data_IF_117147169793
#
_entry.id   IF_117147169793
#
_cell.length_a   1.000
_cell.length_b   1.000
_cell.length_c   1.000
_cell.angle_alpha   90.00
_cell.angle_beta   90.00
_cell.angle_gamma   90.00
#
_symmetry.space_group_name_H-M   'P 1'
#
loop_
_entity.id
_entity.type
_entity.pdbx_description
1 polymer ?
#
# COMPACT_ATOMS: atom_id res chain seq x y z
N UNK A 1 -2.65 21.06 28.04
CA UNK A 1 -4.17 20.44 28.17
C UNK A 1 -4.88 20.32 26.74
N UNK A 2 -4.80 19.65 25.93
CA UNK A 2 -5.42 20.08 24.32
C UNK A 2 -5.58 18.50 23.52
N UNK A 3 -6.75 18.39 23.02
CA UNK A 3 -6.96 16.71 23.05
C UNK A 3 -7.06 16.11 21.97
N UNK A 4 -6.07 15.49 21.43
CA UNK A 4 -6.17 15.00 20.08
C UNK A 4 -5.71 13.39 20.28
N UNK A 5 -5.69 12.62 21.66
CA UNK A 5 -5.68 11.38 21.73
C UNK A 5 -6.83 10.50 21.37
N UNK A 6 -7.47 10.89 20.56
CA UNK A 6 -8.74 9.79 19.90
C UNK A 6 -8.81 9.58 18.73
N UNK A 7 -7.65 9.08 17.99
CA UNK A 7 -7.75 8.16 16.91
C UNK A 7 -7.48 6.31 17.94
N UNK A 8 -8.26 6.11 18.06
CA UNK A 8 -8.21 4.56 18.49
C UNK A 8 -7.72 3.22 17.69
N UNK A 9 -7.36 3.74 16.93
CA UNK A 9 -7.04 2.76 15.40
C UNK A 9 -5.87 3.10 15.01
N UNK A 10 -5.08 3.42 15.15
CA UNK A 10 -3.57 3.74 14.33
C UNK A 10 -1.96 2.81 15.48
N UNK A 11 -2.20 1.47 15.31
CA UNK A 11 -0.95 0.76 15.77
C UNK A 11 -0.52 0.58 15.05
N UNK A 12 0.58 0.34 15.39
CA UNK A 12 1.83 -0.36 14.74
C UNK A 12 2.75 -1.77 15.30
N UNK A 13 2.79 -2.84 14.06
CA UNK A 13 3.12 -3.97 14.54
C UNK A 13 1.28 -5.16 14.71
N UNK A 14 1.20 -6.15 14.11
CA UNK A 14 2.29 -7.20 13.96
C UNK A 14 1.89 -8.17 13.15
N UNK A 15 2.58 -9.07 12.26
CA UNK A 15 2.49 -10.26 11.72
C UNK A 15 1.64 -10.56 10.72
N UNK A 16 1.70 -10.17 9.34
CA UNK A 16 1.37 -11.17 8.21
C UNK A 16 2.25 -12.35 8.11
N UNK A 17 1.74 -13.85 7.82
CA UNK A 17 2.63 -14.61 7.71
C UNK A 17 3.15 -15.00 6.11
N UNK A 18 2.13 -14.25 5.28
CA UNK A 18 3.27 -14.26 4.41
C UNK A 18 3.82 -13.18 4.35
N UNK A 19 5.12 -13.03 3.97
CA UNK A 19 6.33 -11.84 3.82
C UNK A 19 5.56 -10.76 2.71
N UNK A 20 4.82 -9.93 3.94
CA UNK A 20 4.05 -8.85 3.50
C UNK A 20 4.95 -7.65 3.06
N UNK A 21 6.07 -7.66 3.47
CA UNK A 21 7.28 -6.71 3.11
C UNK A 21 7.99 -7.18 1.66
N UNK A 22 7.60 -8.27 0.96
CA UNK A 22 8.28 -9.01 0.24
C UNK A 22 7.13 -8.91 -1.19
N UNK A 23 6.12 -9.06 -0.77
CA UNK A 23 4.85 -9.56 -1.43
C UNK A 23 4.33 -8.36 -1.97
N UNK A 24 3.61 -7.30 -0.96
CA UNK A 24 2.80 -6.08 -0.96
C UNK A 24 3.62 -5.09 -1.30
N UNK A 25 4.45 -4.88 -0.52
CA UNK A 25 5.18 -3.40 -0.06
C UNK A 25 6.42 -3.41 -1.20
N UNK A 26 7.39 -4.69 -1.30
CA UNK A 26 8.44 -4.09 -2.12
C UNK A 26 8.49 -5.27 -3.57
N UNK A 27 6.90 -6.06 -3.44
CA UNK A 27 6.42 -6.14 -4.55
C UNK A 27 5.80 -5.61 -5.39
N UNK A 28 4.34 -5.70 -5.04
CA UNK A 28 3.08 -5.33 -5.81
C UNK A 28 3.08 -3.62 -5.95
N UNK A 29 3.36 -2.99 -4.24
CA UNK A 29 3.53 -1.50 -4.35
C UNK A 29 4.53 -1.23 -5.34
N UNK A 30 5.20 -1.76 -4.87
CA UNK A 30 7.31 -1.38 -5.53
C UNK A 30 7.09 -1.45 -7.12
N UNK A 31 6.23 -2.36 -7.85
CA UNK A 31 5.47 -2.61 -9.06
C UNK A 31 4.60 -1.06 -9.62
N UNK A 32 4.22 -1.58 -8.97
CA UNK A 32 3.03 0.32 -9.18
C UNK A 32 3.72 1.18 -9.30
N UNK A 33 4.60 1.87 -8.14
CA UNK A 33 4.97 3.19 -8.21
C UNK A 33 6.21 3.15 -9.34
N UNK A 34 7.17 1.99 -9.86
CA UNK A 34 7.48 1.47 -11.07
C UNK A 34 6.97 1.86 -12.04
N UNK A 35 6.14 1.74 -12.57
CA UNK A 35 5.17 2.12 -13.34
C UNK A 35 4.72 3.33 -13.15
N UNK A 36 4.24 3.83 -12.30
CA UNK A 36 3.75 5.63 -12.09
C UNK A 36 4.66 6.57 -12.44
N UNK A 37 6.22 5.66 -12.32
CA UNK A 37 6.75 7.12 -11.62
C UNK A 37 8.54 6.89 -12.64
N UNK A 38 8.37 5.97 -13.35
CA UNK A 38 9.50 5.57 -13.77
C UNK A 38 10.01 6.07 -15.35
N UNK A 39 11.17 6.54 -15.99
CA UNK A 39 10.96 7.35 -16.71
C UNK A 39 10.79 6.29 -17.97
N UNK A 40 10.75 5.38 -18.31
CA UNK A 40 10.70 4.26 -19.07
C UNK A 40 8.92 4.61 -19.30
N UNK A 41 8.28 4.79 -18.39
CA UNK A 41 7.14 4.48 -18.66
C UNK A 41 5.79 6.52 -19.08
N UNK A 42 7.27 7.18 -19.47
CA UNK A 42 7.16 8.45 -19.23
C UNK A 42 5.54 9.06 -19.81
N UNK A 43 5.52 8.23 -21.25
CA UNK A 43 4.58 8.62 -22.22
C UNK A 43 3.83 7.28 -22.10
N UNK A 44 3.51 6.99 -20.79
CA UNK A 44 2.00 6.45 -21.01
C UNK A 44 0.90 7.16 -20.58
N UNK A 45 -0.43 7.25 -20.38
CA UNK A 45 -1.06 8.12 -20.63
C UNK A 45 -1.14 7.98 -18.44
N UNK A 46 -1.18 7.15 -17.99
CA UNK A 46 -1.22 6.77 -16.72
C UNK A 46 -0.14 7.43 -15.78
N UNK A 47 1.00 7.25 -16.37
CA UNK A 47 2.33 7.92 -16.31
C UNK A 47 1.96 9.43 -15.41
N UNK A 48 2.90 9.21 -14.44
CA UNK A 48 2.85 10.68 -13.35
C UNK A 48 4.45 11.09 -13.19
N UNK A 49 5.16 10.71 -14.02
CA UNK A 49 6.76 11.29 -14.10
C UNK A 49 6.79 12.59 -14.10
N UNK A 50 5.81 13.41 -15.05
CA UNK A 50 6.03 14.82 -15.06
C UNK A 50 6.02 15.55 -13.81
N UNK A 51 4.83 14.88 -12.64
CA UNK A 51 4.66 14.94 -11.83
C UNK A 51 5.63 14.59 -10.28
N UNK A 52 6.17 14.40 -10.45
CA UNK A 52 7.93 14.11 -9.34
C UNK A 52 7.83 14.81 -8.47
N UNK A 53 8.14 15.90 -9.29
CA UNK A 53 8.64 17.24 -8.88
C UNK A 53 7.69 17.81 -7.91
N UNK A 54 6.28 18.14 -7.78
CA UNK A 54 5.02 18.33 -7.16
C UNK A 54 4.89 17.16 -6.35
N UNK A 55 5.04 16.03 -6.71
CA UNK A 55 4.65 14.80 -5.18
C UNK A 55 5.90 14.75 -4.49
N UNK A 56 7.17 15.44 -4.80
CA UNK A 56 8.07 14.84 -4.07
C UNK A 56 8.04 16.44 -2.96
N UNK A 57 7.59 17.52 -3.40
CA UNK A 57 7.60 19.05 -2.79
C UNK A 57 6.34 18.60 -1.42
N UNK A 58 4.95 17.93 -1.78
CA UNK A 58 4.00 17.14 -1.35
C UNK A 58 4.55 16.52 -0.07
N UNK A 59 5.17 15.95 -0.44
CA UNK A 59 5.84 14.24 0.40
C UNK A 59 7.07 14.93 1.80
N UNK A 60 7.66 16.21 1.60
CA UNK A 60 8.32 17.26 2.40
C UNK A 60 7.65 17.27 3.64
N UNK A 61 6.77 17.66 3.88
CA UNK A 61 5.35 18.13 4.22
C UNK A 61 4.43 17.18 5.09
N UNK A 62 4.80 15.77 4.86
CA UNK A 62 4.33 14.70 5.36
C UNK A 62 4.71 14.47 6.56
N UNK A 63 4.26 14.65 7.95
CA UNK A 63 4.51 14.38 9.11
C UNK A 63 4.73 12.72 9.13
N UNK A 64 5.72 11.96 9.29
CA UNK A 64 6.40 10.80 9.83
C UNK A 64 6.51 10.59 11.39
N UNK A 65 5.87 9.48 12.45
CA UNK A 65 6.03 9.13 13.64
C UNK A 65 7.83 8.90 13.99
N UNK A 66 8.31 9.77 14.50
CA UNK A 66 9.55 10.11 15.19
C UNK A 66 10.25 9.02 15.27
N UNK A 67 9.87 7.58 15.23
CA UNK A 67 10.20 6.59 15.13
C UNK A 67 10.83 6.09 13.87
N UNK A 68 9.87 6.69 13.09
CA UNK A 68 10.32 6.56 11.27
C UNK A 68 11.73 7.56 11.59
N UNK A 69 13.25 7.36 11.07
CA UNK A 69 13.95 8.53 10.99
C UNK A 69 14.51 8.84 9.62
N UNK A 70 13.46 8.77 9.16
CA UNK A 70 13.77 8.95 7.51
C UNK A 70 12.98 9.68 6.91
N UNK A 71 13.25 11.25 6.13
CA UNK A 71 12.34 12.11 5.16
C UNK A 71 12.31 10.87 3.94
N UNK A 72 11.13 11.34 3.50
CA UNK A 72 10.76 10.56 2.22
C UNK A 72 12.03 10.76 0.72
N UNK A 73 12.60 10.08 0.09
CA UNK A 73 13.42 10.57 -1.00
C UNK A 73 12.81 10.27 -2.23
N UNK A 74 13.45 11.25 -2.99
CA UNK A 74 12.82 11.59 -4.50
C UNK A 74 12.21 10.64 -4.79
N UNK A 75 11.38 10.43 -5.48
CA UNK A 75 10.36 9.32 -6.94
C UNK A 75 11.10 9.50 -7.57
N UNK A 76 12.17 9.63 -8.30
CA UNK A 76 13.06 9.42 -9.37
C UNK A 76 13.99 8.69 -8.86
N UNK A 77 13.93 8.57 -7.77
CA UNK A 77 14.98 6.82 -7.42
C UNK A 77 14.18 5.79 -6.72
N UNK A 78 12.93 5.84 -7.16
CA UNK A 78 12.08 4.70 -6.27
C UNK A 78 12.46 3.29 -6.90
N UNK A 79 13.07 2.76 -7.45
CA UNK A 79 13.75 1.34 -7.70
C UNK A 79 14.44 1.62 -6.49
N UNK A 80 15.57 2.45 -6.07
CA UNK A 80 16.72 1.80 -5.14
C UNK A 80 15.46 2.51 -3.72
N UNK A 81 14.72 2.18 -3.91
CA UNK A 81 13.95 2.20 -2.08
C UNK A 81 13.87 0.52 -1.39
N UNK A 82 14.55 0.89 -0.56
CA UNK A 82 14.31 -0.28 0.42
C UNK A 82 12.96 -0.54 1.13
N UNK A 83 12.66 -2.08 1.15
CA UNK A 83 11.33 -2.63 1.68
C UNK A 83 10.64 -1.66 2.86
N UNK A 84 11.22 -0.87 3.44
CA UNK A 84 10.68 -0.39 4.64
C UNK A 84 10.33 1.13 4.00
N UNK A 85 11.41 1.88 3.12
CA UNK A 85 10.32 2.87 2.42
C UNK A 85 9.23 2.50 1.56
N UNK A 86 9.55 1.66 0.87
CA UNK A 86 7.83 1.55 0.18
C UNK A 86 6.98 0.99 1.19
N UNK A 87 6.82 0.20 2.16
CA UNK A 87 6.25 0.79 3.31
C UNK A 87 5.82 1.82 4.08
N UNK A 88 6.80 2.98 4.31
CA UNK A 88 6.71 4.37 5.03
C UNK A 88 5.91 5.09 3.66
N UNK A 89 6.25 4.78 2.18
CA UNK A 89 5.24 5.68 1.28
C UNK A 89 4.08 5.10 1.46
N UNK A 90 3.41 4.00 1.72
CA UNK A 90 2.36 3.30 1.42
C UNK A 90 1.36 3.74 2.70
N UNK A 91 2.10 3.80 3.86
CA UNK A 91 1.19 4.64 4.99
C UNK A 91 1.00 5.97 4.84
N UNK A 92 1.86 6.38 4.72
CA UNK A 92 2.09 8.43 5.03
C UNK A 92 2.40 9.17 3.72
N UNK A 93 2.63 8.14 2.88
CA UNK A 93 2.89 9.37 1.66
C UNK A 93 2.03 9.44 0.58
N UNK A 94 0.81 8.30 0.79
CA UNK A 94 -0.31 8.01 -0.49
C UNK A 94 -1.26 9.55 -1.28
N UNK A 95 -1.51 9.79 0.04
CA UNK A 95 -2.26 11.29 0.17
C UNK A 95 -2.03 12.34 -0.13
N UNK A 96 -0.20 11.90 -0.54
CA UNK A 96 0.53 13.24 -1.51
C UNK A 96 0.72 12.70 -2.84
N UNK A 97 0.29 11.47 -3.08
CA UNK A 97 0.64 10.73 -4.51
C UNK A 97 -0.77 11.08 -4.83
N UNK A 98 -1.65 10.86 -4.44
CA UNK A 98 -3.45 10.83 -4.93
C UNK A 98 -3.94 11.86 -5.07
N UNK A 99 -3.50 13.15 -4.04
CA UNK A 99 -3.81 14.44 -4.79
C UNK A 99 -3.16 15.38 -6.44
N UNK A 100 -2.10 14.85 -6.91
CA UNK A 100 -1.52 14.68 -8.09
C UNK A 100 -2.62 13.77 -9.06
N UNK A 101 -3.43 12.84 -9.35
CA UNK A 101 -4.05 12.00 -10.22
C UNK A 101 -5.04 12.87 -10.21
N UNK A 102 -5.24 12.83 -11.63
CA UNK A 102 -6.58 13.06 -11.70
C UNK A 102 -7.54 11.94 -12.63
N UNK A 103 -6.94 10.84 -12.90
CA UNK A 103 -7.66 9.64 -13.35
C UNK A 103 -8.35 9.17 -12.24
N UNK A 104 -9.77 8.97 -12.04
CA UNK A 104 -10.12 8.43 -11.49
C UNK A 104 -10.06 6.71 -11.12
N UNK A 105 -9.80 6.34 -12.17
CA UNK A 105 -9.74 4.71 -11.95
C UNK A 105 -8.11 4.38 -11.13
N UNK A 106 -7.41 5.65 -11.56
CA UNK A 106 -6.02 5.12 -11.19
C UNK A 106 -6.02 5.25 -9.77
N UNK A 107 -7.07 6.43 -9.00
CA UNK A 107 -7.11 6.54 -7.74
C UNK A 107 -8.04 5.52 -6.64
N UNK A 108 -8.79 5.02 -7.55
CA UNK A 108 -9.61 4.11 -7.16
C UNK A 108 -9.19 2.74 -6.69
N UNK A 109 -7.66 2.26 -7.89
CA UNK A 109 -6.72 1.26 -7.82
C UNK A 109 -5.65 1.16 -6.63
N UNK A 110 -5.96 2.73 -6.28
CA UNK A 110 -4.42 3.03 -4.77
C UNK A 110 -5.75 2.98 -3.56
N UNK A 111 -6.59 3.28 -3.60
CA UNK A 111 -7.61 3.53 -2.35
C UNK A 111 -7.98 2.17 -2.41
N UNK A 112 -8.07 1.14 -3.31
CA UNK A 112 -8.81 -0.31 -2.99
C UNK A 112 -7.52 -1.02 -2.73
N UNK A 113 -6.44 -1.12 -2.85
CA UNK A 113 -5.34 -1.76 -2.06
C UNK A 113 -5.00 -1.63 -0.44
N UNK A 114 -4.91 0.22 -0.42
CA UNK A 114 -4.59 0.83 0.61
C UNK A 114 -5.29 0.23 1.84
N UNK A 115 -6.86 0.37 0.99
CA UNK A 115 -8.22 -0.17 1.90
C UNK A 115 -7.68 -1.65 2.90
N UNK A 116 -7.80 -2.33 1.57
CA UNK A 116 -7.54 -3.69 1.75
C UNK A 116 -6.57 -4.32 2.71
N UNK A 117 -5.31 -3.39 2.60
CA UNK A 117 -3.72 -3.85 3.63
C UNK A 117 -3.69 -2.83 4.85
N UNK A 118 -4.94 -2.13 5.06
CA UNK A 118 -5.42 -1.42 6.07
C UNK A 118 -6.38 -2.29 7.12
N UNK A 119 -7.52 -2.59 6.56
CA UNK A 119 -7.96 -3.37 6.85
C UNK A 119 -7.78 -5.05 7.53
N UNK A 120 -6.60 -6.01 6.35
CA UNK A 120 -5.61 -6.58 6.87
C UNK A 120 -5.14 -6.75 7.53
N UNK A 121 -4.32 -5.63 8.31
CA UNK A 121 -3.49 -5.36 9.46
C UNK A 121 -4.41 -4.64 10.83
N UNK A 122 -5.83 -4.71 10.13
CA UNK A 122 -6.32 -4.74 11.50
C UNK A 122 -6.15 -5.62 12.98
N UNK A 123 -6.26 -5.11 14.25
CA UNK A 123 -6.10 -5.71 15.28
C UNK A 123 -7.32 -6.83 15.47
N UNK A 124 -8.44 -6.94 14.95
CA UNK A 124 -9.84 -7.10 14.79
C UNK A 124 -10.34 -7.38 13.61
N UNK A 125 -10.18 -8.74 13.28
CA UNK A 125 -10.55 -9.19 12.18
C UNK A 125 -11.72 -10.31 11.59
N UNK A 126 -12.73 -9.68 11.21
CA UNK A 126 -14.32 -10.76 11.06
C UNK A 126 -14.14 -10.78 9.88
N UNK A 127 -15.05 -12.33 9.60
CA UNK A 127 -15.58 -12.54 8.68
C UNK A 127 -16.06 -11.77 7.19
N UNK A 128 -17.01 -10.54 8.02
CA UNK A 128 -17.50 -9.47 6.87
C UNK A 128 -16.01 -9.07 6.96
N UNK A 129 -15.04 -8.43 7.28
CA UNK A 129 -13.85 -7.75 7.20
C UNK A 129 -12.82 -8.66 5.97
N UNK A 130 -12.67 -10.02 5.85
CA UNK A 130 -12.35 -11.15 5.33
C UNK A 130 -12.94 -10.51 3.59
N UNK A 131 -13.95 -10.96 3.86
CA UNK A 131 -14.93 -10.79 2.36
C UNK A 131 -14.69 -9.48 1.63
N UNK A 132 -14.82 -8.41 2.89
CA UNK A 132 -14.62 -6.95 2.17
C UNK A 132 -13.11 -6.81 1.78
N UNK A 133 -12.01 -7.30 2.17
CA UNK A 133 -10.29 -7.35 1.79
C UNK A 133 -10.27 -8.27 0.79
N UNK A 134 -10.77 -9.03 0.58
CA UNK A 134 -10.74 -10.26 -0.64
C UNK A 134 -11.98 -9.53 -1.62
N UNK A 135 -12.64 -8.88 -1.95
CA UNK A 135 -13.45 -8.07 -2.90
C UNK A 135 -13.08 -6.86 -3.10
N UNK A 136 -11.85 -6.06 -1.79
CA UNK A 136 -11.09 -4.71 -2.65
C UNK A 136 -9.74 -5.17 -3.41
N UNK A 137 -9.52 -6.60 -3.03
CA UNK A 137 -7.87 -6.89 -3.87
C UNK A 137 -8.36 -7.58 -5.02
N UNK A 138 -9.18 -8.54 -5.43
CA UNK A 138 -10.05 -8.38 -6.26
C UNK A 138 -10.22 -7.69 -7.40
N UNK A 139 -10.98 -6.78 -6.89
CA UNK A 139 -11.10 -5.06 -8.11
C UNK A 139 -9.78 -4.50 -7.97
N UNK A 140 -8.37 -4.63 -7.21
CA UNK A 140 -7.18 -3.75 -7.06
C UNK A 140 -6.76 -4.61 -8.78
N UNK A 141 -6.50 -5.82 -8.38
CA UNK A 141 -5.64 -7.19 -9.79
C UNK A 141 -6.28 -6.62 -10.64
N UNK A 142 -8.17 -6.79 -10.76
CA UNK A 142 -8.36 -6.19 -11.88
C UNK A 142 -8.83 -4.87 -13.19
N UNK A 143 -8.62 -3.75 -11.63
CA UNK A 143 -8.12 -2.56 -12.20
C UNK A 143 -6.75 -2.76 -12.86
N UNK A 144 -5.89 -3.01 -12.45
CA UNK A 144 -4.36 -3.32 -12.56
C UNK A 144 -4.17 -3.85 -13.71
N UNK A 145 -4.94 -4.71 -13.94
CA UNK A 145 -4.89 -5.02 -15.30
C UNK A 145 -5.53 -4.43 -16.57
N UNK A 146 -6.39 -3.70 -16.63
CA UNK A 146 -6.95 -2.71 -17.37
C UNK A 146 -6.29 -1.33 -17.75
N UNK A 147 -5.43 -0.73 -16.91
CA UNK A 147 -5.00 0.14 -16.65
C UNK A 147 -3.51 -0.27 -17.17
N UNK A 148 -2.85 -0.78 -16.50
CA UNK A 148 -0.90 -1.36 -17.39
C UNK A 148 -1.27 -2.35 -18.22
N UNK A 149 -2.03 -3.26 -18.07
CA UNK A 149 -1.97 -4.44 -19.34
C UNK A 149 -2.00 -5.58 -18.89
N UNK A 150 -1.81 -6.77 -19.56
CA UNK A 150 -1.29 -8.52 -19.27
C UNK A 150 0.24 -8.35 -18.70
N UNK A 151 0.97 -7.41 -19.86
CA UNK A 151 2.47 -7.46 -19.72
C UNK A 151 3.09 -7.26 -18.37
N UNK A 152 1.98 -6.41 -17.64
CA UNK A 152 2.88 -6.21 -16.23
C UNK A 152 1.98 -6.93 -15.06
N UNK A 153 1.16 -7.97 -15.33
CA UNK A 153 0.65 -8.78 -14.44
C UNK A 153 1.54 -9.75 -13.53
N UNK A 154 2.20 -9.74 -12.81
CA UNK A 154 3.30 -10.27 -12.11
C UNK A 154 3.16 -11.40 -10.82
N UNK A 155 3.97 -12.12 -10.87
CA UNK A 155 3.48 -12.81 -9.72
C UNK A 155 2.83 -12.08 -8.44
N UNK A 156 3.81 -11.15 -8.03
CA UNK A 156 3.53 -10.70 -6.95
C UNK A 156 1.29 -9.62 -7.11
N UNK A 157 1.53 -9.69 -8.17
CA UNK A 157 0.40 -9.06 -8.03
C UNK A 157 -0.93 -10.25 -8.20
N UNK A 158 -0.52 -11.29 -9.14
CA UNK A 158 -1.71 -12.31 -8.82
C UNK A 158 -1.66 -12.84 -7.41
N UNK A 159 -0.13 -12.58 -6.30
CA UNK A 159 -0.67 -13.22 -4.98
C UNK A 159 -1.45 -12.50 -3.86
N UNK A 160 -1.69 -11.34 -4.56
CA UNK A 160 -2.32 -10.21 -3.79
C UNK A 160 -4.23 -10.89 -3.48
N UNK A 161 -4.55 -11.84 -4.65
CA UNK A 161 -6.29 -12.92 -4.46
C UNK A 161 -5.74 -13.52 -3.12
N UNK A 162 -4.62 -14.21 -3.12
CA UNK A 162 -5.01 -14.79 -1.81
C UNK A 162 -4.31 -14.37 -0.43
N UNK A 163 -4.00 -12.88 -0.20
CA UNK A 163 -3.77 -12.53 0.98
C UNK A 163 -5.04 -12.89 1.99
N UNK A 164 -6.15 -12.35 1.42
CA UNK A 164 -7.24 -12.81 2.15
C UNK A 164 -7.45 -14.21 2.88
N UNK A 165 -6.80 -15.44 2.57
CA UNK A 165 -6.86 -16.83 2.84
C UNK A 165 -5.81 -16.62 4.25
N UNK A 166 -4.87 -15.88 4.55
CA UNK A 166 -4.11 -16.29 5.59
C UNK A 166 -4.70 -15.20 6.36
N UNK A 167 -5.92 -14.27 6.71
CA UNK A 167 -6.59 -13.74 7.71
C UNK A 167 -7.82 -14.78 8.35
N UNK A 168 -8.05 -15.93 7.38
CA UNK A 168 -9.02 -16.84 7.85
C UNK A 168 -7.94 -17.83 8.76
N UNK A 169 -6.80 -18.16 8.59
CA UNK A 169 -6.23 -19.09 9.86
C UNK A 169 -6.22 -18.74 11.26
N UNK A 170 -6.42 -17.41 11.65
CA UNK A 170 -5.68 -17.17 12.70
C UNK A 170 -6.99 -17.13 14.14
N UNK A 171 -8.12 -17.67 13.70
CA UNK A 171 -8.90 -18.06 14.29
C UNK A 171 -8.30 -19.50 15.52
N UNK A 172 -7.13 -20.32 14.94
CA UNK A 172 -6.70 -21.19 15.55
C UNK A 172 -5.69 -21.00 16.75
N UNK A 173 -5.23 -19.74 16.16
CA UNK A 173 -3.51 -18.98 16.79
C UNK A 173 -4.14 -17.86 18.16
N UNK A 174 -5.18 -17.22 18.10
CA UNK A 174 -5.58 -16.68 19.05
C UNK A 174 -5.44 -17.07 20.10
N UNK A 175 -5.03 -18.44 21.08
CA UNK A 175 -5.04 -18.57 22.06
C UNK A 175 -4.06 -18.60 22.58
N UNK A 176 -3.30 -17.81 21.78
CA UNK A 176 -2.23 -17.86 22.36
C UNK A 176 -1.02 -16.46 22.71
N UNK A 177 -2.37 -15.65 22.16
CA UNK A 177 -1.89 -14.15 22.66
C UNK A 177 -2.37 -13.82 23.46
N UNK A 178 -2.55 -14.58 25.29
CA UNK A 178 -2.70 -14.28 26.19
C UNK A 178 -1.91 -14.51 26.96
N UNK A 179 -0.88 -15.30 26.53
CA UNK A 179 0.28 -15.36 27.59
C UNK A 179 1.20 -15.27 27.01
N UNK A 180 2.31 -14.14 27.59
CA UNK A 180 3.81 -13.92 28.00
C UNK A 180 3.67 -12.18 28.44
#
# INVERSE_FOLDING_TARGET
>A
SCPLVKLKYFHYGTSFLTDSLHTIYAGAFKQLLKLLFHSEYRNESWSLFEKITQIDKSLTLVQTPSTTQRRFRSLKIINKYKGSEYRCLFHFGLTSLVRHINDIRLKNLLFSLVAAINLASSNYVTDETIEIVEKLLHYFVQCFQEIFGMRHMSSNIHSLLHVHQDLNVDMLWNIQRFTA
#
